data_IF_399890518785
#
_entry.id   IF_399890518785
#
_cell.length_a   1.000
_cell.length_b   1.000
_cell.length_c   1.000
_cell.angle_alpha   90.00
_cell.angle_beta   90.00
_cell.angle_gamma   90.00
#
_symmetry.space_group_name_H-M   'P 1'
#
loop_
_entity.id
_entity.type
_entity.pdbx_description
1 polymer ?
#
# COMPACT_ATOMS: atom_id res chain seq x y z
N UNK A 1 -67.81 9.94 -3.77
CA UNK A 1 -67.82 10.30 -2.28
C UNK A 1 -65.95 10.70 -2.25
N UNK A 2 -65.01 11.50 -1.88
CA UNK A 2 -63.80 11.98 -1.61
C UNK A 2 -63.66 11.21 0.00
N UNK A 3 -62.64 10.28 -0.28
CA UNK A 3 -61.97 10.27 1.72
C UNK A 3 -60.46 10.59 1.23
N UNK A 4 -60.22 11.62 2.28
CA UNK A 4 -59.09 11.85 3.42
C UNK A 4 -57.85 11.30 2.72
N UNK A 5 -56.91 12.80 2.30
CA UNK A 5 -55.99 13.03 3.29
C UNK A 5 -55.12 12.04 4.10
N UNK A 6 -54.05 11.89 3.72
CA UNK A 6 -52.51 10.77 4.57
C UNK A 6 -51.56 11.68 4.07
N UNK A 7 -50.56 12.91 4.32
CA UNK A 7 -49.47 13.21 4.21
C UNK A 7 -48.38 12.39 4.09
N UNK A 8 -47.92 13.07 3.12
CA UNK A 8 -46.14 13.62 2.68
C UNK A 8 -44.99 12.76 4.05
N UNK A 9 -44.47 11.67 3.51
CA UNK A 9 -43.12 12.13 4.27
C UNK A 9 -41.84 11.34 3.41
N UNK A 10 -41.02 12.66 3.24
CA UNK A 10 -39.63 12.57 2.84
C UNK A 10 -39.14 11.17 2.58
N UNK A 11 -38.48 10.12 2.03
CA UNK A 11 -36.99 9.53 1.29
C UNK A 11 -36.78 10.15 0.50
N UNK A 12 -35.82 11.52 0.90
CA UNK A 12 -35.18 11.93 0.89
C UNK A 12 -33.72 10.43 1.40
N UNK A 13 -33.22 9.43 0.69
CA UNK A 13 -32.89 8.64 1.13
C UNK A 13 -31.01 8.95 0.50
N UNK A 14 -30.65 10.19 1.71
CA UNK A 14 -28.75 10.84 1.41
C UNK A 14 -28.34 9.35 1.40
N UNK A 15 -27.51 9.16 0.09
CA UNK A 15 -27.06 8.58 -0.39
C UNK A 15 -26.27 8.65 0.93
N UNK A 16 -25.42 8.35 1.85
CA UNK A 16 -23.84 7.80 1.92
C UNK A 16 -23.26 7.34 0.92
N UNK A 17 -22.74 8.14 0.41
CA UNK A 17 -21.18 7.63 -0.56
C UNK A 17 -20.40 7.52 0.71
N UNK A 18 -20.08 6.60 0.96
CA UNK A 18 -19.41 5.52 1.70
C UNK A 18 -17.98 5.75 0.59
N UNK A 19 -16.85 6.57 0.71
CA UNK A 19 -15.83 6.76 -0.07
C UNK A 19 -15.09 4.83 0.27
N UNK A 20 -15.90 3.81 -0.49
CA UNK A 20 -15.06 2.87 -0.13
C UNK A 20 -13.72 2.94 -0.87
N UNK A 21 -12.82 2.65 0.63
CA UNK A 21 -11.68 3.11 0.57
C UNK A 21 -11.51 1.74 -0.27
N UNK A 22 -11.17 1.39 -1.19
CA UNK A 22 -9.97 0.43 -2.13
C UNK A 22 -9.09 0.67 -1.74
N UNK A 23 -8.43 -0.05 -1.33
CA UNK A 23 -7.18 -0.09 -0.96
C UNK A 23 -6.50 -0.57 -2.38
N UNK A 24 -5.44 -0.13 -2.60
CA UNK A 24 -4.60 -0.90 -4.10
C UNK A 24 -3.78 -1.71 -3.52
N UNK A 25 -4.02 -3.05 -4.23
CA UNK A 25 -3.05 -4.07 -3.88
C UNK A 25 -2.09 -4.64 -4.89
N UNK A 26 -0.99 -4.83 -4.71
CA UNK A 26 0.23 -5.18 -5.74
C UNK A 26 0.11 -6.64 -5.07
N UNK A 27 0.67 -7.62 -6.36
CA UNK A 27 1.24 -9.28 -6.22
C UNK A 27 2.91 -8.47 -6.40
N UNK A 28 3.09 -9.10 -5.56
CA UNK A 28 5.13 -9.19 -6.34
C UNK A 28 5.36 -10.48 -6.77
N UNK A 29 6.23 -10.62 -7.74
CA UNK A 29 6.34 -11.33 -9.13
C UNK A 29 7.89 -11.47 -8.99
N UNK A 30 7.99 -12.60 -9.87
CA UNK A 30 9.68 -13.04 -9.88
C UNK A 30 10.16 -13.15 -11.16
N UNK A 31 11.51 -12.48 -11.75
CA UNK A 31 11.87 -12.36 -12.94
C UNK A 31 11.58 -11.59 -13.90
N UNK A 32 10.92 -10.23 -13.27
CA UNK A 32 10.85 -9.21 -13.87
C UNK A 32 11.10 -8.06 -13.19
N UNK A 33 11.13 -6.57 -13.66
CA UNK A 33 11.33 -5.42 -13.29
C UNK A 33 9.54 -4.99 -13.52
N UNK A 34 9.05 -4.52 -12.01
CA UNK A 34 7.82 -3.84 -12.00
C UNK A 34 8.02 -2.53 -11.35
N UNK A 35 7.36 -1.43 -12.10
CA UNK A 35 7.57 -0.10 -10.97
C UNK A 35 6.33 -0.09 -10.66
N UNK A 36 6.52 0.41 -9.39
CA UNK A 36 5.26 0.57 -7.83
C UNK A 36 5.04 2.28 -8.04
N UNK A 37 3.69 2.51 -8.09
CA UNK A 37 3.93 4.52 -7.86
C UNK A 37 2.69 4.27 -6.25
N UNK A 38 3.62 5.22 -5.25
CA UNK A 38 3.33 5.52 -3.72
C UNK A 38 2.40 6.49 -3.89
N UNK A 39 1.25 6.91 -4.04
CA UNK A 39 0.75 8.37 -3.98
C UNK A 39 0.92 9.00 -2.47
N UNK A 40 1.24 9.93 -2.28
CA UNK A 40 1.02 10.47 -1.03
C UNK A 40 0.27 10.44 -0.12
N UNK A 41 0.47 10.08 1.56
CA UNK A 41 -0.71 9.55 2.33
C UNK A 41 -1.35 8.61 2.07
N UNK A 42 -1.49 7.74 1.04
CA UNK A 42 -1.93 6.49 0.38
C UNK A 42 -1.25 5.05 1.16
N UNK A 43 -2.16 4.62 1.74
CA UNK A 43 -1.74 3.01 1.95
C UNK A 43 -1.80 2.09 0.66
N UNK A 44 -0.58 1.57 0.37
CA UNK A 44 -1.01 0.22 -0.63
C UNK A 44 -0.48 -0.80 0.22
N UNK A 45 -0.65 -1.97 -0.45
CA UNK A 45 -0.79 -2.83 0.04
C UNK A 45 0.06 -4.39 -0.66
N UNK A 46 1.24 -4.67 -0.71
CA UNK A 46 2.03 -5.71 -1.14
C UNK A 46 1.79 -6.97 -0.83
N UNK A 47 1.32 -7.98 -1.48
CA UNK A 47 1.65 -9.31 -0.80
C UNK A 47 1.99 -10.55 -1.80
N UNK A 48 2.83 -11.81 -1.41
CA UNK A 48 3.45 -12.51 -1.63
C UNK A 48 2.52 -13.82 -1.82
N UNK A 49 1.81 -13.76 -2.55
CA UNK A 49 0.47 -15.03 -2.63
C UNK A 49 1.31 -16.39 -3.07
N UNK A 50 2.42 -16.60 -3.70
CA UNK A 50 3.09 -17.65 -3.73
C UNK A 50 4.06 -18.35 -2.64
N UNK A 51 4.24 -19.86 -3.12
CA UNK A 51 4.47 -20.60 -2.00
C UNK A 51 6.17 -20.56 -1.68
N UNK A 52 6.95 -19.88 -2.60
CA UNK A 52 8.07 -19.12 -2.34
C UNK A 52 8.62 -17.94 -2.00
N UNK A 53 9.92 -17.59 -1.54
CA UNK A 53 9.96 -16.62 -1.04
C UNK A 53 10.18 -15.47 -2.37
N UNK A 54 10.22 -14.40 -2.34
CA UNK A 54 10.96 -13.23 -3.46
C UNK A 54 11.41 -12.55 -2.72
N UNK A 55 12.86 -11.89 -3.28
CA UNK A 55 14.15 -11.19 -3.32
C UNK A 55 13.40 -10.01 -4.01
N UNK A 56 12.89 -8.93 -3.81
CA UNK A 56 13.69 -8.03 -5.46
C UNK A 56 14.29 -6.94 -4.39
N UNK A 57 15.60 -6.19 -5.55
CA UNK A 57 15.97 -4.71 -5.17
C UNK A 57 15.23 -3.96 -5.85
N UNK A 58 14.88 -2.74 -5.27
CA UNK A 58 14.41 -1.59 -5.57
C UNK A 58 15.01 -0.07 -5.40
N UNK A 59 14.72 0.47 -6.31
CA UNK A 59 15.16 1.94 -6.57
C UNK A 59 14.37 3.01 -6.58
N UNK A 60 14.29 3.47 -5.77
CA UNK A 60 13.70 4.88 -4.85
C UNK A 60 13.69 5.98 -6.67
N UNK A 61 12.48 6.82 -7.05
CA UNK A 61 12.45 8.02 -7.50
C UNK A 61 11.52 8.78 -7.35
N UNK A 62 11.76 9.78 -6.51
CA UNK A 62 10.88 11.07 -5.54
C UNK A 62 11.43 12.05 -6.32
N UNK A 63 10.78 12.93 -5.94
CA UNK A 63 11.20 14.65 -6.57
C UNK A 63 11.34 15.07 -5.08
N UNK A 64 11.14 15.01 -3.85
CA UNK A 64 10.94 15.50 -2.67
C UNK A 64 12.86 15.46 -2.20
N UNK A 65 13.06 16.02 -1.31
CA UNK A 65 14.32 15.72 -1.15
C UNK A 65 14.75 14.33 -0.30
N UNK A 66 13.75 14.27 0.44
CA UNK A 66 13.52 12.93 1.22
C UNK A 66 12.02 12.70 1.24
N UNK A 67 11.96 11.41 1.64
CA UNK A 67 10.52 10.97 2.03
C UNK A 67 10.64 9.56 3.28
N UNK A 68 9.42 9.64 3.62
CA UNK A 68 9.73 8.97 4.69
C UNK A 68 8.43 7.68 4.05
N UNK A 69 8.40 6.10 3.98
CA UNK A 69 7.93 5.11 3.81
C UNK A 69 7.31 4.65 5.00
N UNK A 70 6.44 4.91 5.38
CA UNK A 70 6.21 3.63 6.68
C UNK A 70 5.53 2.73 6.20
N UNK A 71 6.08 1.81 6.60
CA UNK A 71 5.97 -0.23 6.36
C UNK A 71 5.43 -0.69 8.05
N UNK A 72 3.86 -1.53 7.72
CA UNK A 72 3.50 -2.19 8.87
C UNK A 72 3.47 -3.81 8.11
N UNK A 73 3.67 -4.74 8.89
CA UNK A 73 3.77 -6.20 8.43
C UNK A 73 2.46 -6.53 8.73
N UNK A 74 1.93 -6.89 8.14
CA UNK A 74 0.16 -7.11 8.19
C UNK A 74 0.00 -8.47 8.31
N UNK A 75 0.93 -9.68 8.04
CA UNK A 75 0.74 -10.79 8.03
C UNK A 75 2.04 -11.62 7.67
N UNK A 76 2.61 -12.69 8.02
CA UNK A 76 3.74 -12.89 8.04
C UNK A 76 4.86 -12.62 8.43
N UNK A 77 5.70 -12.71 7.55
CA UNK A 77 7.67 -11.96 7.87
C UNK A 77 8.19 -11.60 6.37
N UNK A 78 9.25 -11.03 6.85
CA UNK A 78 10.03 -10.71 5.54
C UNK A 78 11.64 -9.96 6.78
N UNK A 79 12.03 -9.17 5.08
CA UNK A 79 12.98 -8.43 5.52
C UNK A 79 12.96 -7.20 4.47
N UNK A 80 13.82 -5.88 5.43
CA UNK A 80 13.71 -4.96 4.75
C UNK A 80 15.59 -4.84 4.86
N UNK A 81 15.93 -4.05 3.69
CA UNK A 81 17.61 -4.12 3.97
C UNK A 81 18.63 -4.73 5.33
N UNK A 82 18.02 -6.11 5.03
CA UNK A 82 18.30 -7.18 6.46
C UNK A 82 18.18 -7.41 7.43
N UNK A 83 16.66 -5.91 7.68
CA UNK A 83 16.34 -5.99 8.95
C UNK A 83 15.28 -6.96 8.85
N UNK A 84 15.22 -8.05 10.11
CA UNK A 84 14.14 -8.89 9.75
C UNK A 84 12.47 -8.00 10.34
N UNK A 85 11.57 -8.48 10.02
CA UNK A 85 10.23 -7.61 10.64
C UNK A 85 9.52 -8.80 10.08
N UNK A 86 8.40 -9.08 11.30
CA UNK A 86 7.76 -9.90 11.38
C UNK A 86 6.08 -9.50 11.92
N UNK A 87 4.55 -10.50 11.68
CA UNK A 87 3.33 -9.42 11.70
C UNK A 87 3.52 -8.67 12.87
N UNK A 88 2.94 -7.86 13.16
CA UNK A 88 2.49 -6.62 13.76
C UNK A 88 3.54 -5.58 13.76
N UNK A 89 4.53 -5.54 13.36
CA UNK A 89 6.01 -5.08 13.47
C UNK A 89 5.95 -3.78 12.63
N UNK A 90 5.93 -2.08 13.01
CA UNK A 90 6.28 -1.10 12.05
C UNK A 90 7.82 -0.57 12.00
N UNK A 91 8.08 0.25 10.45
CA UNK A 91 9.03 0.82 10.64
C UNK A 91 8.44 1.67 9.72
N UNK A 92 9.69 3.17 10.34
CA UNK A 92 9.73 4.26 9.33
C UNK A 92 10.88 3.97 8.38
N UNK A 93 11.34 4.36 7.23
CA UNK A 93 12.78 3.86 6.31
C UNK A 93 12.65 5.66 5.69
N UNK A 94 13.41 5.91 5.76
CA UNK A 94 13.79 7.51 5.46
C UNK A 94 14.03 7.10 4.03
N UNK A 95 14.13 8.15 2.99
CA UNK A 95 14.52 7.50 1.50
C UNK A 95 15.05 8.66 0.58
N UNK A 96 15.42 8.81 -0.17
CA UNK A 96 15.60 9.60 -0.98
C UNK A 96 16.17 9.07 -2.11
N UNK A 97 15.75 10.07 -3.23
CA UNK A 97 16.16 9.74 -5.07
C UNK A 97 17.12 8.91 -5.30
N UNK A 98 16.92 7.79 -5.91
CA UNK A 98 18.15 6.77 -5.93
C UNK A 98 18.29 5.94 -5.24
N UNK A 99 17.93 6.02 -3.58
CA UNK A 99 18.45 4.97 -2.83
C UNK A 99 17.94 3.55 -3.10
N UNK A 100 18.67 2.52 -2.88
CA UNK A 100 18.79 1.29 -3.35
C UNK A 100 18.23 0.60 -2.00
N UNK A 101 16.90 -0.40 -1.83
CA UNK A 101 16.96 -1.25 -0.82
C UNK A 101 16.70 -2.68 -1.35
N UNK A 102 16.49 -3.53 0.04
CA UNK A 102 16.47 -4.77 -0.96
C UNK A 102 15.20 -5.67 0.03
N UNK A 103 14.03 -6.17 -0.32
CA UNK A 103 13.02 -6.49 0.25
C UNK A 103 12.69 -7.93 0.28
N UNK A 104 12.97 -8.99 1.21
CA UNK A 104 12.81 -10.31 1.31
C UNK A 104 11.31 -10.36 1.90
N UNK A 105 10.25 -10.92 0.91
CA UNK A 105 8.84 -11.54 1.32
C UNK A 105 8.61 -12.81 1.13
N UNK A 106 8.23 -13.50 2.26
CA UNK A 106 8.32 -14.64 3.03
C UNK A 106 6.96 -15.06 2.36
N UNK A 107 6.90 -16.55 1.77
CA UNK A 107 5.64 -17.16 1.20
C UNK A 107 4.30 -16.59 2.06
N UNK A 108 3.40 -16.42 1.64
CA UNK A 108 2.00 -15.68 1.98
C UNK A 108 2.11 -14.32 2.68
N UNK A 109 3.24 -13.65 2.78
CA UNK A 109 3.05 -12.05 3.25
C UNK A 109 2.66 -11.57 2.52
N UNK A 110 2.42 -10.15 3.75
CA UNK A 110 1.73 -9.12 3.43
C UNK A 110 2.16 -8.25 4.15
N UNK A 111 2.49 -6.69 3.35
CA UNK A 111 2.75 -5.48 3.81
C UNK A 111 2.24 -4.42 3.38
N UNK A 112 2.09 -3.54 4.00
CA UNK A 112 1.05 -2.25 4.21
C UNK A 112 2.26 -0.73 4.20
N UNK A 113 2.84 -0.21 2.48
CA UNK A 113 3.60 0.85 2.33
C UNK A 113 2.42 1.69 2.63
N UNK A 114 2.80 2.93 3.14
CA UNK A 114 2.32 4.41 3.23
C UNK A 114 3.38 5.09 2.94
N UNK A 115 3.38 6.12 1.76
CA UNK A 115 3.89 7.49 1.34
C UNK A 115 3.91 8.49 2.28
N UNK A 116 4.93 8.95 2.97
CA UNK A 116 4.60 10.30 3.92
C UNK A 116 4.92 11.10 3.08
N UNK A 117 5.46 10.87 2.36
CA UNK A 117 6.24 12.49 1.39
C UNK A 117 5.25 13.13 0.80
N UNK A 118 5.64 14.37 0.08
CA UNK A 118 4.47 15.26 -0.22
C UNK A 118 4.18 14.93 -1.73
N UNK A 119 5.22 14.45 -2.45
CA UNK A 119 4.85 13.96 -3.89
C UNK A 119 5.08 12.77 -4.28
N UNK A 120 4.40 11.51 -4.96
CA UNK A 120 4.36 10.19 -5.98
C UNK A 120 5.64 9.87 -5.65
N UNK A 121 5.71 9.09 -4.70
CA UNK A 121 6.90 8.01 -4.91
C UNK A 121 7.38 7.28 -5.71
N UNK A 122 7.76 6.55 -6.76
CA UNK A 122 8.08 5.57 -7.88
C UNK A 122 8.96 4.81 -7.16
N UNK A 123 9.21 3.36 -7.63
CA UNK A 123 9.93 2.33 -6.92
C UNK A 123 10.37 1.67 -7.89
N UNK A 124 11.20 1.37 -8.67
CA UNK A 124 11.63 0.56 -9.60
C UNK A 124 12.24 -0.96 -8.98
N UNK A 125 11.74 -2.08 -9.47
CA UNK A 125 11.81 -3.26 -7.83
C UNK A 125 12.13 -4.28 -9.28
N UNK A 126 13.27 -5.30 -9.07
CA UNK A 126 13.45 -6.27 -9.59
C UNK A 126 13.90 -7.31 -8.99
N UNK A 127 13.58 -8.61 -9.45
CA UNK A 127 13.15 -9.22 -8.27
C UNK A 127 13.62 -10.80 -9.49
#
# INVERSE_FOLDING_TARGET
>A
MLRKLGYSLFCAGTLFSSNALAINYHQLAIGMTVNYELPPNEPQEFINSWFWTITSTCIVHTKDNSDNIFIEVLKKSGKVNDIPLKQGDSLYMPVHNGDTFIIIADSGSKVRLTNQGFSILSASCSS
#
